data_IF_971083972001
#
_entry.id   IF_971083972001
#
_cell.length_a   1.000
_cell.length_b   1.000
_cell.length_c   1.000
_cell.angle_alpha   90.00
_cell.angle_beta   90.00
_cell.angle_gamma   90.00
#
_symmetry.space_group_name_H-M   'P 1'
#
loop_
_entity.id
_entity.type
_entity.pdbx_description
1 polymer ?
#
# COMPACT_ATOMS: atom_id res chain seq x y z
N UNK A 1 -24.29 11.13 8.58
CA UNK A 1 -25.18 10.09 7.49
C UNK A 1 -23.20 9.41 7.58
N UNK A 2 -23.58 8.10 7.63
CA UNK A 2 -22.00 7.37 6.94
C UNK A 2 -21.42 8.02 5.74
N UNK A 3 -20.50 8.23 5.64
CA UNK A 3 -19.87 8.18 4.56
C UNK A 3 -19.31 6.62 3.82
N UNK A 4 -19.90 6.71 2.02
CA UNK A 4 -19.91 5.16 1.66
C UNK A 4 -18.86 4.72 2.19
N UNK A 5 -18.51 3.18 2.11
CA UNK A 5 -17.94 2.59 2.07
C UNK A 5 -16.16 2.84 1.17
N UNK A 6 -15.18 2.56 0.93
CA UNK A 6 -14.08 2.72 0.23
C UNK A 6 -14.19 2.30 -1.16
N UNK A 7 -14.23 3.58 -1.97
CA UNK A 7 -14.32 2.86 -3.42
C UNK A 7 -12.61 2.07 -3.66
N UNK A 8 -12.39 0.77 -3.58
CA UNK A 8 -11.48 0.07 -4.20
C UNK A 8 -12.08 -0.42 -5.57
N UNK A 9 -11.23 0.04 -6.57
CA UNK A 9 -10.91 -0.50 -7.62
C UNK A 9 -9.62 -0.76 -7.97
N UNK A 10 -9.95 -2.28 -8.83
CA UNK A 10 -8.45 -2.61 -9.33
C UNK A 10 -8.40 -3.13 -10.82
N UNK A 11 -7.25 -2.84 -11.40
CA UNK A 11 -7.06 -3.10 -12.60
C UNK A 11 -6.27 -3.92 -12.65
N UNK A 12 -6.00 -4.89 -13.53
CA UNK A 12 -4.84 -5.91 -13.64
C UNK A 12 -4.10 -6.03 -14.89
N UNK A 13 -2.76 -6.03 -14.84
CA UNK A 13 -2.19 -5.89 -15.47
C UNK A 13 -1.01 -7.22 -15.16
N UNK A 14 -0.63 -8.18 -16.48
CA UNK A 14 0.39 -9.30 -16.80
C UNK A 14 1.96 -8.44 -16.97
N UNK A 15 2.99 -9.71 -15.90
CA UNK A 15 4.39 -9.12 -16.26
C UNK A 15 4.45 -10.86 -16.63
N UNK A 16 4.23 -11.23 -17.52
CA UNK A 16 4.65 -12.19 -18.37
C UNK A 16 5.95 -12.39 -19.27
N UNK A 17 6.83 -13.22 -19.60
CA UNK A 17 7.59 -13.05 -20.69
C UNK A 17 7.03 -12.27 -22.18
N UNK A 18 5.65 -12.55 -22.14
CA UNK A 18 4.84 -12.43 -23.59
C UNK A 18 4.16 -10.78 -23.29
N UNK A 19 4.80 -10.30 -21.94
CA UNK A 19 3.98 -8.79 -21.64
C UNK A 19 4.76 -7.67 -22.14
N UNK A 20 3.75 -6.30 -22.77
CA UNK A 20 4.39 -5.84 -23.27
C UNK A 20 5.44 -5.28 -22.27
N UNK A 21 6.66 -4.44 -22.70
CA UNK A 21 7.99 -4.11 -22.33
C UNK A 21 7.79 -3.00 -21.43
N UNK A 22 6.49 -2.04 -21.68
CA UNK A 22 6.08 -1.00 -21.26
C UNK A 22 4.55 -1.19 -21.40
N UNK A 23 3.59 -0.57 -20.10
CA UNK A 23 2.62 -1.26 -19.52
C UNK A 23 2.21 0.24 -18.62
N UNK A 24 1.09 0.82 -19.16
CA UNK A 24 0.38 1.82 -18.79
C UNK A 24 -0.81 1.76 -18.22
N UNK A 25 -1.49 1.67 -17.25
CA UNK A 25 -2.55 1.04 -16.57
C UNK A 25 -3.49 2.33 -15.86
N UNK A 26 -4.43 2.62 -15.69
CA UNK A 26 -5.26 3.46 -14.50
C UNK A 26 -6.35 3.28 -14.23
N UNK A 27 -6.89 3.56 -12.96
CA UNK A 27 -8.23 2.95 -11.92
C UNK A 27 -8.03 4.65 -11.10
N UNK A 28 -9.99 3.98 -11.16
CA UNK A 28 -10.37 5.38 -10.59
C UNK A 28 -11.12 4.92 -9.41
N UNK A 29 -11.06 5.23 -8.61
CA UNK A 29 -12.15 4.87 -7.19
C UNK A 29 -12.88 6.46 -7.08
N UNK A 30 -14.35 6.35 -7.05
CA UNK A 30 -14.63 7.75 -6.83
C UNK A 30 -14.01 9.00 -7.92
N UNK A 31 -13.33 10.35 -6.47
CA UNK A 31 -12.91 11.04 -7.84
C UNK A 31 -11.31 11.35 -7.71
N UNK A 32 -11.13 9.92 -6.73
CA UNK A 32 -9.05 9.42 -6.67
C UNK A 32 -9.08 8.60 -7.79
N UNK A 33 -7.75 9.10 -8.28
CA UNK A 33 -7.17 8.45 -9.70
C UNK A 33 -5.68 8.06 -9.27
N UNK A 34 -5.70 6.50 -9.85
CA UNK A 34 -4.29 6.10 -9.69
C UNK A 34 -3.97 5.92 -11.33
N UNK A 35 -2.64 6.20 -11.52
CA UNK A 35 -2.14 5.90 -12.73
C UNK A 35 -0.80 5.13 -12.44
N UNK A 36 -0.78 4.02 -13.24
CA UNK A 36 1.04 3.15 -13.32
C UNK A 36 1.72 3.28 -14.36
N UNK A 37 2.47 3.63 -14.63
CA UNK A 37 3.61 3.14 -16.00
C UNK A 37 4.70 2.72 -15.62
N UNK A 38 4.58 1.23 -15.74
CA UNK A 38 5.58 0.07 -15.70
C UNK A 38 6.67 -0.22 -16.91
N UNK A 39 7.96 -0.36 -16.55
CA UNK A 39 8.69 -1.05 -17.57
C UNK A 39 9.17 -2.24 -17.54
N UNK A 40 8.64 -3.19 -17.75
CA UNK A 40 9.62 -4.89 -17.44
C UNK A 40 11.28 -5.10 -18.05
N UNK A 41 11.75 -5.61 -16.78
CA UNK A 41 13.11 -5.89 -17.38
C UNK A 41 12.90 -7.03 -18.03
N UNK A 42 13.95 -7.42 -19.40
CA UNK A 42 14.06 -8.30 -19.98
C UNK A 42 14.79 -9.80 -19.18
N UNK A 43 13.73 -10.55 -19.38
CA UNK A 43 13.89 -11.96 -18.90
C UNK A 43 15.29 -12.43 -19.23
N UNK A 44 15.98 -12.22 -17.94
CA UNK A 44 17.33 -13.01 -17.82
C UNK A 44 17.73 -14.25 -17.40
N UNK A 45 17.45 -15.21 -17.81
CA UNK A 45 18.53 -16.10 -17.14
C UNK A 45 19.61 -16.52 -16.82
N UNK A 46 19.76 -16.71 -15.94
CA UNK A 46 21.59 -17.05 -15.53
C UNK A 46 21.49 -18.35 -16.07
N UNK A 47 22.91 -19.20 -16.59
CA UNK A 47 23.22 -19.78 -17.13
C UNK A 47 23.02 -21.21 -16.43
N UNK A 48 22.23 -20.86 -15.07
CA UNK A 48 22.29 -21.87 -14.29
C UNK A 48 20.76 -22.44 -13.93
N UNK A 49 19.87 -21.58 -14.61
CA UNK A 49 18.49 -22.18 -14.77
C UNK A 49 17.75 -22.29 -16.36
N UNK A 50 18.52 -22.61 -17.41
CA UNK A 50 18.30 -23.10 -18.63
C UNK A 50 17.73 -24.59 -18.70
N UNK A 51 18.15 -25.38 -18.05
CA UNK A 51 17.84 -26.79 -17.65
C UNK A 51 16.53 -27.32 -16.81
N UNK A 52 15.49 -26.22 -16.25
CA UNK A 52 14.77 -27.11 -15.59
C UNK A 52 13.71 -26.07 -16.42
N UNK A 53 12.79 -26.68 -16.92
CA UNK A 53 11.96 -27.30 -17.95
C UNK A 53 11.06 -25.84 -18.67
N UNK A 54 10.52 -25.91 -19.47
CA UNK A 54 9.40 -25.31 -19.89
C UNK A 54 8.47 -25.39 -19.63
N UNK A 55 8.07 -25.14 -18.11
CA UNK A 55 7.02 -24.92 -17.27
C UNK A 55 6.72 -23.57 -17.60
N UNK A 56 5.74 -23.26 -18.05
CA UNK A 56 5.38 -21.36 -17.66
C UNK A 56 5.62 -21.10 -16.49
N UNK A 57 6.69 -20.97 -16.19
CA UNK A 57 6.73 -19.70 -14.86
C UNK A 57 5.54 -19.00 -15.12
N UNK A 58 4.85 -19.05 -13.86
CA UNK A 58 3.39 -18.31 -13.75
C UNK A 58 3.97 -16.95 -13.40
N UNK A 59 3.58 -16.58 -14.77
CA UNK A 59 3.54 -14.97 -15.00
C UNK A 59 2.97 -14.28 -13.46
N UNK A 60 3.88 -13.12 -12.80
CA UNK A 60 3.75 -12.76 -12.00
C UNK A 60 2.22 -11.68 -12.67
N UNK A 61 0.96 -11.92 -11.75
CA UNK A 61 0.03 -10.64 -12.26
C UNK A 61 0.18 -9.53 -11.28
N UNK A 62 -0.63 -8.77 -11.35
CA UNK A 62 -0.40 -7.49 -10.52
C UNK A 62 -1.53 -6.85 -10.69
N UNK A 63 -1.64 -5.72 -9.41
CA UNK A 63 -3.26 -5.04 -9.74
C UNK A 63 -2.83 -3.85 -9.59
N UNK A 64 -3.09 -3.02 -9.94
CA UNK A 64 -3.30 -1.77 -9.86
C UNK A 64 -4.61 -1.10 -9.18
N UNK A 65 -4.34 -0.73 -8.10
CA UNK A 65 -5.29 -0.61 -6.81
C UNK A 65 -5.74 0.96 -6.50
N UNK A 66 -6.82 1.76 -6.95
CA UNK A 66 -7.08 2.98 -6.14
C UNK A 66 -7.92 3.03 -4.78
N UNK A 67 -7.61 3.44 -3.56
CA UNK A 67 -8.24 3.42 -2.43
C UNK A 67 -9.10 4.38 -2.20
N UNK A 68 -9.77 5.16 -2.09
CA UNK A 68 -10.71 6.48 -1.22
C UNK A 68 -11.30 5.96 -0.52
N UNK A 69 -10.94 6.10 1.03
CA UNK A 69 -11.63 5.48 1.94
C UNK A 69 -10.94 5.09 3.38
N UNK A 70 -10.95 4.21 3.84
CA UNK A 70 -10.65 3.37 5.09
C UNK A 70 -9.45 2.05 4.36
N UNK A 71 -8.40 2.39 4.82
CA UNK A 71 -7.64 1.31 4.62
C UNK A 71 -7.78 0.01 5.60
N UNK A 72 -8.09 -1.49 5.49
CA UNK A 72 -8.21 -2.48 6.23
C UNK A 72 -9.36 -2.84 6.96
N UNK A 73 -10.33 -1.80 6.82
CA UNK A 73 -11.95 -2.13 7.02
C UNK A 73 -12.36 -0.57 7.85
N UNK A 74 -13.72 -0.69 8.23
CA UNK A 74 -14.10 0.40 8.67
C UNK A 74 -13.76 1.10 9.97
N UNK A 75 -13.21 2.09 10.38
CA UNK A 75 -12.84 2.57 12.09
C UNK A 75 -11.07 2.82 12.05
N UNK A 76 -10.72 2.22 11.19
CA UNK A 76 -9.28 2.12 11.06
C UNK A 76 -8.92 4.39 10.40
N UNK A 77 -7.67 4.01 10.23
CA UNK A 77 -6.90 5.73 9.64
C UNK A 77 -7.81 5.73 8.32
N UNK A 78 -8.56 6.68 7.84
CA UNK A 78 -8.80 7.46 6.88
C UNK A 78 -7.29 7.53 5.90
N UNK A 79 -7.65 6.88 4.43
CA UNK A 79 -6.43 6.81 3.60
C UNK A 79 -6.93 7.28 2.20
N UNK A 80 -6.30 7.79 1.39
CA UNK A 80 -6.06 7.75 -0.07
C UNK A 80 -4.70 7.02 -0.65
N UNK A 81 -4.96 5.99 -1.38
CA UNK A 81 -3.81 5.10 -1.77
C UNK A 81 -3.75 4.67 -3.08
N UNK A 82 -2.49 5.03 -3.61
CA UNK A 82 -2.61 4.01 -5.01
C UNK A 82 -1.47 3.11 -4.56
N UNK A 83 -2.08 1.52 -4.89
CA UNK A 83 -1.15 0.40 -4.71
C UNK A 83 -0.93 -0.29 -5.81
N UNK A 84 0.44 -0.61 -6.21
CA UNK A 84 0.77 -2.26 -6.78
C UNK A 84 0.83 -3.29 -6.16
N UNK A 85 0.03 -4.21 -6.16
CA UNK A 85 0.07 -5.11 -5.79
C UNK A 85 0.37 -6.41 -6.28
N UNK A 86 1.54 -7.42 -6.24
CA UNK A 86 1.86 -8.92 -6.64
C UNK A 86 0.72 -9.58 -6.13
N UNK A 87 -0.11 -10.76 -6.94
CA UNK A 87 -1.31 -11.84 -6.92
C UNK A 87 -0.68 -12.65 -6.26
N UNK A 88 0.45 -13.20 -6.25
CA UNK A 88 1.26 -14.32 -5.84
C UNK A 88 0.98 -15.36 -6.78
N UNK A 89 0.37 -16.72 -5.89
CA UNK A 89 -0.25 -17.57 -6.97
C UNK A 89 -2.24 -17.53 -6.61
N UNK A 90 -2.47 -16.50 -6.64
CA UNK A 90 -3.87 -16.33 -6.28
C UNK A 90 -4.55 -16.11 -8.08
N UNK A 91 -5.72 -16.60 -8.27
CA UNK A 91 -6.33 -16.13 -9.73
C UNK A 91 -6.81 -14.64 -9.30
N UNK A 92 -6.93 -13.91 -10.38
CA UNK A 92 -7.19 -12.60 -10.76
C UNK A 92 -8.71 -12.21 -9.96
N UNK A 93 -9.58 -13.02 -9.71
CA UNK A 93 -10.47 -12.73 -9.30
C UNK A 93 -10.49 -12.91 -7.79
N UNK A 94 -9.80 -14.51 -6.82
CA UNK A 94 -9.52 -14.20 -5.52
C UNK A 94 -8.64 -12.96 -5.21
N UNK A 95 -7.80 -12.61 -5.68
CA UNK A 95 -6.89 -11.19 -5.51
C UNK A 95 -7.65 -10.13 -5.24
N UNK A 96 -8.54 -9.69 -6.29
CA UNK A 96 -9.35 -8.31 -6.44
C UNK A 96 -10.16 -8.67 -5.00
N UNK A 97 -10.70 -9.70 -4.70
CA UNK A 97 -11.92 -10.04 -3.89
C UNK A 97 -10.97 -9.78 -2.34
N UNK A 98 -9.83 -10.18 -2.76
CA UNK A 98 -9.00 -9.83 -1.27
C UNK A 98 -8.67 -8.92 -0.62
N UNK A 99 -8.34 -8.30 -2.05
CA UNK A 99 -7.94 -6.98 -1.43
C UNK A 99 -8.90 -5.49 -1.38
N UNK A 100 -10.50 -6.07 -1.69
CA UNK A 100 -11.66 -5.28 -1.83
C UNK A 100 -12.23 -5.66 -0.29
N UNK A 101 -11.70 -6.50 0.13
CA UNK A 101 -12.43 -7.25 1.53
C UNK A 101 -12.02 -6.41 2.97
N UNK A 102 -12.75 -5.73 3.26
CA UNK A 102 -12.53 -4.66 4.71
C UNK A 102 -13.25 -5.00 5.34
N UNK A 103 -14.21 -6.13 5.93
CA UNK A 103 -15.09 -6.44 6.73
C UNK A 103 -14.35 -8.15 7.24
N UNK A 104 -13.98 -8.60 7.87
CA UNK A 104 -13.32 -10.19 8.37
C UNK A 104 -15.05 -10.92 8.25
N UNK A 105 -15.86 -10.11 8.86
CA UNK A 105 -17.47 -11.48 9.11
C UNK A 105 -18.10 -11.01 7.95
N UNK A 106 -17.62 -10.72 6.69
CA UNK A 106 -18.62 -11.07 5.89
C UNK A 106 -18.14 -12.33 4.88
N UNK A 107 -18.71 -13.11 4.46
CA UNK A 107 -18.82 -14.60 4.12
C UNK A 107 -17.79 -14.09 2.76
N UNK A 108 -17.87 -13.08 2.20
CA UNK A 108 -16.85 -12.79 0.71
C UNK A 108 -15.95 -12.59 0.99
N UNK A 109 -15.59 -12.37 2.09
CA UNK A 109 -13.91 -12.31 2.88
C UNK A 109 -13.26 -13.51 3.48
N UNK A 110 -14.30 -14.78 3.78
CA UNK A 110 -14.05 -15.92 4.13
C UNK A 110 -13.05 -16.26 4.09
N UNK A 111 -11.98 -16.90 3.27
CA UNK A 111 -10.83 -16.87 2.68
C UNK A 111 -9.90 -15.80 3.80
N UNK A 112 -10.11 -15.06 3.83
CA UNK A 112 -8.93 -14.53 4.54
C UNK A 112 -8.87 -12.82 4.00
N UNK A 113 -7.72 -12.06 4.50
CA UNK A 113 -7.69 -10.62 3.58
C UNK A 113 -6.30 -10.91 3.45
N UNK A 114 -5.27 -11.54 3.64
CA UNK A 114 -3.78 -11.76 3.17
C UNK A 114 -3.48 -11.97 1.71
N UNK A 115 -3.16 -11.24 1.16
CA UNK A 115 -2.47 -11.15 -0.25
C UNK A 115 -1.40 -12.56 -0.24
N UNK A 116 -0.98 -12.68 0.67
CA UNK A 116 0.47 -13.98 1.01
C UNK A 116 0.02 -14.46 2.27
N UNK A 117 -0.41 -15.73 1.91
CA UNK A 117 -0.82 -16.59 2.79
C UNK A 117 0.88 -17.70 3.62
N UNK A 118 1.70 -17.67 2.84
CA UNK A 118 2.63 -18.40 2.98
C UNK A 118 4.26 -17.37 2.63
N UNK A 119 5.53 -18.01 3.18
CA UNK A 119 6.49 -17.23 2.79
C UNK A 119 6.83 -17.17 1.30
N UNK A 120 6.90 -18.02 0.63
CA UNK A 120 7.10 -18.39 -0.45
C UNK A 120 6.03 -17.49 -1.45
N UNK A 121 5.11 -16.51 -0.97
CA UNK A 121 3.95 -15.91 -1.76
C UNK A 121 4.83 -14.65 -2.20
N UNK A 122 5.59 -14.16 -0.93
CA UNK A 122 6.78 -13.31 -1.44
C UNK A 122 8.07 -13.44 -2.19
N UNK A 123 8.11 -14.10 -3.02
CA UNK A 123 9.05 -14.27 -3.99
C UNK A 123 8.56 -14.02 -4.61
N UNK A 124 8.59 -12.70 -5.63
CA UNK A 124 8.68 -12.17 -6.79
C UNK A 124 9.35 -12.45 -8.08
N UNK A 125 8.85 -12.76 -9.05
CA UNK A 125 10.20 -13.01 -10.21
C UNK A 125 10.19 -12.13 -11.27
N UNK A 126 8.83 -11.32 -11.74
CA UNK A 126 8.91 -10.20 -12.37
C UNK A 126 10.27 -8.94 -12.10
N UNK A 127 10.73 -8.98 -13.05
CA UNK A 127 12.24 -7.76 -12.99
C UNK A 127 11.16 -6.81 -13.69
N UNK A 128 11.31 -5.24 -12.58
CA UNK A 128 11.11 -3.96 -13.47
C UNK A 128 12.45 -3.41 -13.15
N UNK A 129 12.49 -2.56 -14.90
CA UNK A 129 13.55 -1.38 -14.93
C UNK A 129 13.23 -0.20 -13.79
N UNK A 130 11.74 -0.09 -13.92
CA UNK A 130 11.11 1.00 -13.44
C UNK A 130 9.63 1.31 -13.39
N UNK A 131 9.39 1.88 -12.06
CA UNK A 131 7.65 2.56 -12.09
C UNK A 131 7.58 3.63 -12.27
N UNK A 132 6.54 4.08 -12.29
CA UNK A 132 5.83 5.49 -12.47
C UNK A 132 4.50 5.66 -11.57
N UNK A 133 4.28 5.47 -10.49
CA UNK A 133 3.38 5.35 -9.76
C UNK A 133 2.89 6.83 -9.77
N UNK A 134 1.38 7.39 -9.75
CA UNK A 134 0.85 8.65 -9.61
C UNK A 134 -0.52 8.57 -9.03
N UNK A 135 -0.62 9.22 -8.14
CA UNK A 135 -2.52 9.76 -7.19
C UNK A 135 -2.89 11.02 -7.43
N UNK A 136 -3.80 11.13 -7.69
CA UNK A 136 -4.64 12.74 -7.33
C UNK A 136 -4.58 12.98 -6.41
N UNK A 137 -3.80 12.91 -5.20
CA UNK A 137 -4.07 13.48 -3.86
C UNK A 137 -4.67 14.85 -3.69
N UNK A 138 -5.01 15.68 -2.79
CA UNK A 138 -5.02 16.75 -2.18
C UNK A 138 -4.17 17.72 -1.57
N UNK A 139 -4.26 18.54 -2.35
CA UNK A 139 -3.49 19.79 -0.62
C UNK A 139 -3.74 19.44 0.77
N UNK A 140 -2.78 19.36 1.24
CA UNK A 140 -1.91 19.10 2.97
C UNK A 140 -2.15 17.85 2.78
N UNK A 141 -2.39 16.62 1.86
CA UNK A 141 -2.00 15.11 2.09
C UNK A 141 -0.68 15.26 2.69
N UNK A 142 -0.09 13.74 3.70
CA UNK A 142 0.84 13.71 3.65
C UNK A 142 1.02 12.22 3.13
N UNK A 143 2.00 12.26 1.91
CA UNK A 143 1.85 10.85 1.08
C UNK A 143 3.48 10.16 1.20
N UNK A 144 3.59 8.84 1.69
CA UNK A 144 4.33 8.17 2.02
C UNK A 144 4.27 6.89 0.68
N UNK A 145 5.80 7.30 0.25
CA UNK A 145 6.02 6.19 -0.70
C UNK A 145 6.95 4.88 -0.05
N UNK A 146 6.39 3.86 -0.78
CA UNK A 146 6.94 2.50 -0.49
C UNK A 146 7.06 1.79 -1.89
N UNK A 147 8.29 0.85 -1.85
CA UNK A 147 8.68 -0.05 -2.68
C UNK A 147 9.22 -1.23 -1.88
N UNK A 148 7.99 -2.77 -2.14
CA UNK A 148 8.66 -3.55 -1.42
C UNK A 148 9.20 -4.10 -2.97
N UNK A 149 10.23 -5.27 -2.74
CA UNK A 149 10.72 -6.26 -3.41
C UNK A 149 10.62 -7.41 -3.15
N UNK A 150 11.15 -8.80 -3.79
CA UNK A 150 11.54 -10.00 -3.36
C UNK A 150 12.22 -10.20 -2.23
N UNK A 151 10.54 -10.87 -1.64
CA UNK A 151 11.14 -11.25 -0.13
C UNK A 151 10.74 -10.07 0.91
N UNK A 152 9.83 -8.92 0.71
CA UNK A 152 9.56 -8.13 1.22
C UNK A 152 10.76 -7.49 1.42
N UNK A 153 11.75 -6.88 1.09
CA UNK A 153 13.24 -5.97 0.74
C UNK A 153 12.52 -5.24 0.48
N UNK A 154 13.09 -3.86 1.07
CA UNK A 154 12.39 -2.60 1.02
C UNK A 154 13.67 -2.00 -0.36
N UNK A 155 12.95 -1.38 -1.30
CA UNK A 155 14.13 -0.79 -2.23
C UNK A 155 14.82 0.63 -1.57
N UNK A 156 15.75 0.70 -1.62
CA UNK A 156 16.90 2.31 -1.07
C UNK A 156 16.27 3.49 -1.61
N UNK A 157 15.86 4.37 -0.41
CA UNK A 157 15.66 5.38 -0.88
C UNK A 157 16.52 6.56 -1.86
N UNK A 158 16.99 5.92 -1.92
CA UNK A 158 18.08 7.01 -2.90
C UNK A 158 17.39 6.76 -4.89
N UNK A 159 17.36 5.41 -4.68
CA UNK A 159 16.52 4.79 -5.83
C UNK A 159 14.62 5.44 -5.75
N UNK A 160 14.32 6.10 -5.41
CA UNK A 160 12.88 6.70 -4.84
C UNK A 160 12.83 8.12 -5.55
N UNK A 161 12.56 8.59 -6.30
CA UNK A 161 12.09 9.97 -6.73
C UNK A 161 10.95 10.17 -6.28
N UNK A 162 10.38 11.15 -5.56
CA UNK A 162 8.86 11.43 -5.25
C UNK A 162 9.04 12.91 -5.19
N UNK A 163 7.25 13.25 -5.75
CA UNK A 163 7.29 14.74 -6.13
C UNK A 163 5.63 14.81 -6.55
N UNK A 164 4.94 15.64 -6.27
CA UNK A 164 3.71 16.31 -6.23
C UNK A 164 2.40 15.07 -6.98
N UNK A 165 2.65 13.83 -5.71
CA UNK A 165 1.40 12.81 -5.73
C UNK A 165 2.54 11.76 -6.42
N UNK A 166 3.23 11.36 -6.89
CA UNK A 166 4.04 10.71 -7.85
C UNK A 166 5.21 10.52 -6.89
N UNK A 167 5.65 8.83 -7.26
CA UNK A 167 6.67 8.04 -7.61
C UNK A 167 7.53 7.70 -8.47
N UNK A 168 8.42 7.79 -8.93
CA UNK A 168 9.30 7.19 -10.09
C UNK A 168 10.39 6.66 -9.06
N UNK A 169 10.52 5.02 -9.25
CA UNK A 169 11.48 4.19 -8.49
C UNK A 169 12.23 3.88 -10.25
N UNK A 170 13.76 3.81 -9.59
CA UNK A 170 14.57 2.38 -10.74
C UNK A 170 14.64 1.33 -9.77
N UNK A 171 13.78 0.23 -10.59
CA UNK A 171 13.66 -1.21 -9.65
C UNK A 171 14.88 -1.95 -9.52
N UNK A 172 15.41 -2.46 -10.87
CA UNK A 172 16.32 -3.29 -11.11
C UNK A 172 16.32 -4.17 -10.46
N UNK A 173 15.07 -4.91 -10.04
CA UNK A 173 14.88 -6.28 -9.13
C UNK A 173 13.11 -6.71 -9.26
N UNK A 174 13.44 -7.84 -8.44
CA UNK A 174 11.42 -8.27 -8.70
C UNK A 174 10.67 -7.52 -8.09
N UNK A 175 9.53 -7.10 -8.45
CA UNK A 175 8.94 -6.43 -7.47
C UNK A 175 8.08 -7.30 -6.77
N UNK A 176 7.54 -6.65 -5.58
CA UNK A 176 6.24 -7.88 -4.48
C UNK A 176 5.39 -6.75 -4.54
N UNK A 177 5.63 -5.43 -4.40
CA UNK A 177 4.47 -4.09 -4.47
C UNK A 177 4.88 -2.80 -4.05
N UNK A 178 4.56 -2.06 -4.67
CA UNK A 178 4.59 -0.81 -4.70
C UNK A 178 3.47 -0.11 -3.88
N UNK A 179 3.85 1.20 -3.68
CA UNK A 179 2.24 2.19 -2.49
C UNK A 179 2.68 3.69 -2.52
N UNK A 180 1.61 4.83 -3.11
CA UNK A 180 1.88 6.36 -2.18
C UNK A 180 0.76 6.05 -1.35
N UNK A 181 0.83 6.19 0.04
CA UNK A 181 0.17 6.08 0.85
C UNK A 181 -0.21 7.48 1.29
N UNK A 182 -1.27 7.87 1.23
CA UNK A 182 -1.86 9.59 1.66
C UNK A 182 -2.65 9.28 3.15
N UNK A 183 -2.37 10.30 4.11
CA UNK A 183 -3.44 10.65 5.47
C UNK A 183 -3.74 11.90 4.85
N UNK A 184 -4.80 12.27 4.63
CA UNK A 184 -5.78 13.11 4.63
C UNK A 184 -6.08 14.15 5.74
N UNK A 185 -5.31 15.36 5.17
CA UNK A 185 -5.38 16.23 6.13
C UNK A 185 -6.73 16.71 6.66
N UNK A 186 -6.60 17.00 8.35
CA UNK A 186 -8.08 17.61 8.59
C UNK A 186 -8.16 16.44 9.78
N UNK A 187 -7.76 14.98 9.55
CA UNK A 187 -7.84 14.18 10.36
C UNK A 187 -7.22 14.32 11.91
N UNK A 188 -6.40 15.17 11.88
CA UNK A 188 -6.00 15.77 13.82
C UNK A 188 -7.21 16.59 14.43
N UNK A 189 -7.65 16.18 14.95
CA UNK A 189 -8.55 17.71 15.70
C UNK A 189 -7.76 18.62 16.15
N UNK A 190 -8.77 19.50 16.30
CA UNK A 190 -8.09 20.52 16.93
C UNK A 190 -7.23 20.82 18.10
N UNK A 191 -6.24 21.18 17.67
CA UNK A 191 -5.62 21.82 19.69
C UNK A 191 -5.70 22.73 19.72
N UNK A 192 -6.53 23.03 20.39
CA UNK A 192 -6.68 23.92 21.39
C UNK A 192 -6.00 23.88 22.67
N UNK A 193 -5.10 24.83 22.95
CA UNK A 193 -4.03 24.99 23.73
C UNK A 193 -4.56 24.88 25.22
N UNK A 194 -3.89 24.39 26.35
CA UNK A 194 -4.14 23.33 27.89
C UNK A 194 -4.66 24.61 28.86
N UNK A 195 -5.96 24.11 29.25
CA UNK A 195 -6.75 24.79 30.27
C UNK A 195 -5.81 24.26 31.60
N UNK A 196 -5.50 24.75 32.07
CA UNK A 196 -4.70 24.83 33.57
C UNK A 196 -6.36 24.03 34.29
N UNK A 197 -6.48 22.42 34.67
CA UNK A 197 -7.18 22.54 36.00
C UNK A 197 -6.48 21.16 36.93
N UNK A 198 -6.78 22.40 38.26
CA UNK A 198 -5.95 21.58 39.04
C UNK A 198 -6.80 20.38 39.87
N UNK A 199 -5.79 19.38 40.86
CA UNK A 199 -6.26 18.23 41.52
C UNK A 199 -7.54 18.18 42.57
N UNK A 200 -8.23 17.28 42.18
CA UNK A 200 -9.20 16.96 43.49
C UNK A 200 -9.37 15.24 43.17
N UNK A 201 -9.10 14.42 44.13
CA UNK A 201 -9.17 13.69 45.48
C UNK A 201 -10.56 12.83 44.78
N UNK A 202 -11.19 11.96 45.56
CA UNK A 202 -10.53 10.43 46.07
C UNK A 202 -11.33 9.39 45.36
N UNK A 203 -10.74 8.03 46.03
CA UNK A 203 -11.59 6.61 46.25
C UNK A 203 -11.90 6.08 45.28
N UNK A 204 -11.24 4.59 45.15
CA UNK A 204 -11.96 3.66 44.52
C UNK A 204 -13.03 2.42 44.01
N UNK A 205 -13.02 1.45 43.76
CA UNK A 205 -11.97 0.33 43.57
C UNK A 205 -12.17 -0.82 42.30
N UNK A 206 -11.37 -0.54 41.73
CA UNK A 206 -10.42 -2.12 41.08
C UNK A 206 -11.61 -2.70 40.26
N UNK A 207 -11.64 -2.51 38.64
CA UNK A 207 -11.85 -3.59 37.85
C UNK A 207 -11.91 -3.62 36.36
N UNK A 208 -10.28 -3.33 36.40
CA UNK A 208 -10.35 -3.34 34.30
C UNK A 208 -8.31 -3.31 34.31
N UNK A 209 -8.18 -4.37 32.96
CA UNK A 209 -7.09 -4.85 32.62
C UNK A 209 -5.84 -3.60 32.15
N UNK A 210 -5.13 -3.61 32.22
CA UNK A 210 -3.50 -2.57 31.95
C UNK A 210 -4.14 -2.47 30.26
N UNK A 211 -4.35 -1.33 30.14
CA UNK A 211 -4.11 -0.93 28.70
C UNK A 211 -3.02 0.42 29.09
N UNK A 212 -1.75 -0.05 28.42
CA UNK A 212 -0.57 0.65 28.40
C UNK A 212 -1.04 2.12 27.77
N UNK A 213 -0.58 3.06 28.74
CA UNK A 213 -0.90 4.45 28.39
C UNK A 213 0.04 4.48 26.88
N UNK A 214 -0.76 5.04 25.77
CA UNK A 214 -0.20 5.42 24.56
C UNK A 214 -0.28 7.13 24.98
N UNK A 215 1.23 7.39 24.63
CA UNK A 215 1.97 9.21 25.07
C UNK A 215 0.92 9.69 24.32
N UNK A 216 -0.08 11.51 24.85
CA UNK A 216 -0.54 11.87 23.54
C UNK A 216 1.02 12.61 23.28
N UNK A 217 0.93 12.74 22.12
CA UNK A 217 2.65 12.84 20.88
C UNK A 217 2.46 12.61 19.60
N UNK A 218 1.62 11.70 19.27
CA UNK A 218 2.23 10.77 18.01
C UNK A 218 2.09 11.69 16.66
N UNK A 219 1.33 12.71 16.74
CA UNK A 219 1.20 13.85 15.27
C UNK A 219 2.44 14.16 14.80
N UNK A 220 3.49 15.00 15.64
CA UNK A 220 4.47 15.70 15.43
C UNK A 220 5.69 14.48 15.32
N UNK A 221 5.49 13.24 16.09
CA UNK A 221 6.84 12.52 15.86
C UNK A 221 6.63 11.61 14.41
N UNK A 222 5.13 11.63 14.11
CA UNK A 222 4.52 10.46 13.02
C UNK A 222 4.82 11.44 11.79
N UNK A 223 5.03 13.15 11.83
CA UNK A 223 5.58 13.93 10.51
C UNK A 223 6.79 13.49 10.45
N UNK A 224 7.38 13.89 11.30
CA UNK A 224 9.30 13.81 12.00
C UNK A 224 9.40 12.78 10.96
N UNK A 225 9.09 11.42 11.93
CA UNK A 225 9.41 10.06 11.05
C UNK A 225 9.57 10.08 9.49
N UNK A 226 7.99 9.67 9.30
CA UNK A 226 7.79 10.19 7.82
C UNK A 226 8.81 10.97 6.51
N UNK A 227 8.83 12.52 7.14
CA UNK A 227 10.24 13.45 6.40
C UNK A 227 11.27 12.64 6.44
N UNK A 228 11.81 11.90 7.64
CA UNK A 228 13.33 11.45 7.35
C UNK A 228 13.38 10.21 6.34
N UNK A 229 11.63 9.79 6.62
CA UNK A 229 11.65 8.53 5.59
C UNK A 229 11.67 8.76 4.26
N UNK A 230 11.36 9.83 3.67
CA UNK A 230 10.99 10.24 2.04
C UNK A 230 9.14 10.87 1.97
N UNK A 231 8.71 11.02 2.92
CA UNK A 231 7.21 11.24 2.56
C UNK A 231 7.58 13.04 2.47
N UNK A 232 6.46 13.41 1.13
CA UNK A 232 6.35 14.63 0.62
C UNK A 232 4.45 15.10 1.23
N UNK A 233 4.53 16.35 1.63
CA UNK A 233 3.18 17.10 1.50
C UNK A 233 2.98 17.62 0.42
N UNK A 234 1.72 17.54 0.24
CA UNK A 234 1.48 18.11 -0.96
C UNK A 234 0.37 19.57 -0.76
#
# INVERSE_FOLDING_TARGET
RSAPWPAVVAGAFDASRHAPRSQTLEVIAGAFRCSLTARLAPVRYGPARQAETASEAAADMYLLVALDGFWMGKGNLPSRSCLVVRCGALTEAKCKARIACANYTDPACGDGRSLYDEAGDLAAEAMFETIDLRGTFQEGDIVLPMVGLHMGQLLAAEALHVHNGRLRASVGAPLLNAMLFAMPAGTGGDVSAPGRLEPEGSEGPAGRAPMADFPAGGASRAAAWAIERGATVL
#
